data_IF_517239145630
#
_entry.id   IF_517239145630
#
_cell.length_a   1.000
_cell.length_b   1.000
_cell.length_c   1.000
_cell.angle_alpha   90.00
_cell.angle_beta   90.00
_cell.angle_gamma   90.00
#
_symmetry.space_group_name_H-M   'P 1'
#
loop_
_entity.id
_entity.type
_entity.pdbx_description
1 polymer ?
#
# COMPACT_ATOMS: atom_id res chain seq x y z
N UNK A 1 14.07 -13.98 -10.85
CA UNK A 1 12.93 -13.62 -11.41
C UNK A 1 12.67 -12.16 -11.90
N UNK A 2 12.57 -11.85 -12.89
CA UNK A 2 11.73 -10.38 -13.42
C UNK A 2 10.16 -10.74 -12.45
N UNK A 3 10.25 -9.14 -11.48
CA UNK A 3 8.99 -9.09 -10.97
C UNK A 3 7.84 -8.95 -12.24
N UNK A 4 6.73 -9.76 -11.54
CA UNK A 4 5.59 -9.62 -13.00
C UNK A 4 4.55 -8.40 -12.00
N UNK A 5 3.67 -7.80 -12.65
CA UNK A 5 3.19 -7.00 -12.50
C UNK A 5 1.55 -7.22 -11.81
N UNK A 6 1.18 -6.83 -10.65
CA UNK A 6 0.12 -6.90 -9.59
C UNK A 6 0.69 -8.11 -9.22
N UNK A 7 1.70 -8.75 -8.85
CA UNK A 7 2.28 -9.73 -7.92
C UNK A 7 2.36 -9.07 -6.21
N UNK A 8 1.83 -9.98 -5.35
CA UNK A 8 2.33 -9.42 -4.03
C UNK A 8 3.24 -10.97 -3.96
N UNK A 9 4.34 -10.74 -3.14
CA UNK A 9 4.97 -11.23 -2.38
C UNK A 9 5.19 -10.74 -0.77
N UNK A 10 4.71 -11.96 0.41
CA UNK A 10 5.11 -11.88 1.64
C UNK A 10 6.55 -12.02 2.17
N UNK A 11 6.99 -11.58 2.59
CA UNK A 11 8.08 -12.12 3.49
C UNK A 11 8.36 -11.31 5.01
N UNK A 12 8.20 -12.72 5.61
CA UNK A 12 8.57 -13.04 7.23
C UNK A 12 9.95 -13.02 7.42
N UNK A 13 10.54 -12.10 8.29
CA UNK A 13 11.74 -11.65 8.90
C UNK A 13 11.63 -12.52 10.44
N UNK A 14 12.89 -12.44 11.04
CA UNK A 14 13.24 -13.40 12.15
C UNK A 14 12.40 -12.23 13.17
N UNK A 15 11.61 -12.23 14.21
CA UNK A 15 10.91 -11.92 14.95
C UNK A 15 10.03 -10.75 14.75
N UNK A 16 8.59 -11.99 13.93
CA UNK A 16 7.09 -11.27 13.92
C UNK A 16 6.94 -10.52 13.16
N UNK A 17 7.95 -9.39 12.45
CA UNK A 17 7.87 -8.55 11.58
C UNK A 17 7.94 -8.99 10.36
N UNK A 18 6.84 -8.83 9.51
CA UNK A 18 6.47 -9.67 8.00
C UNK A 18 6.35 -7.75 7.21
N UNK A 19 6.67 -8.32 6.01
CA UNK A 19 6.30 -7.21 5.02
C UNK A 19 5.11 -7.84 4.13
N UNK A 20 4.50 -7.06 3.08
CA UNK A 20 4.23 -7.23 2.16
C UNK A 20 4.60 -6.54 1.08
N UNK A 21 5.01 -6.77 -0.11
CA UNK A 21 5.50 -6.21 -1.36
C UNK A 21 4.62 -6.18 -2.50
N UNK A 22 4.18 -5.33 -2.78
CA UNK A 22 3.54 -5.30 -4.10
C UNK A 22 3.98 -4.28 -5.29
N UNK A 23 4.21 -5.50 -6.21
CA UNK A 23 5.00 -4.96 -8.15
C UNK A 23 3.32 -4.39 -9.01
N UNK A 24 3.86 -3.14 -9.06
CA UNK A 24 2.47 -2.02 -10.09
C UNK A 24 3.40 -2.08 -11.18
N UNK A 25 2.35 -1.95 -12.24
CA UNK A 25 2.91 -1.64 -13.53
C UNK A 25 2.41 -0.50 -13.64
N UNK A 26 3.49 0.18 -13.79
CA UNK A 26 4.24 1.92 -14.19
C UNK A 26 2.75 2.40 -15.22
N UNK A 27 2.28 1.56 -16.01
CA UNK A 27 1.05 1.97 -16.85
C UNK A 27 -0.17 2.77 -16.01
N UNK A 28 -0.10 2.03 -14.70
CA UNK A 28 -1.15 2.39 -13.78
C UNK A 28 -1.07 3.67 -13.56
N UNK A 29 0.15 5.06 -13.62
CA UNK A 29 0.58 5.63 -13.40
C UNK A 29 0.42 7.09 -14.43
N UNK A 30 -0.17 6.81 -15.59
CA UNK A 30 -1.15 7.32 -16.78
C UNK A 30 -1.97 7.18 -16.75
N UNK A 31 -2.88 6.32 -15.91
CA UNK A 31 -4.31 5.68 -16.32
C UNK A 31 -5.17 7.31 -15.91
N UNK A 32 -6.55 6.95 -16.52
CA UNK A 32 -7.92 7.54 -15.61
C UNK A 32 -9.00 7.21 -14.61
N UNK A 33 -7.91 5.97 -14.02
CA UNK A 33 -8.10 5.41 -12.90
C UNK A 33 -7.89 6.21 -11.87
N UNK A 34 -9.28 6.15 -10.59
CA UNK A 34 -9.09 6.85 -9.35
C UNK A 34 -8.88 5.68 -7.96
N UNK A 35 -8.44 4.28 -8.53
CA UNK A 35 -7.77 3.55 -7.39
C UNK A 35 -7.37 2.72 -8.10
N UNK A 36 -5.95 2.23 -7.81
CA UNK A 36 -5.48 0.99 -8.19
C UNK A 36 -5.33 -0.13 -6.88
N UNK A 37 -5.37 -1.47 -6.92
CA UNK A 37 -5.50 -2.10 -5.64
C UNK A 37 -4.83 -3.69 -5.88
N UNK A 38 -4.37 -3.66 -5.06
CA UNK A 38 -3.49 -4.76 -4.73
C UNK A 38 -4.58 -5.98 -5.19
N UNK A 39 -3.77 -7.38 -5.08
CA UNK A 39 -4.84 -8.79 -5.08
C UNK A 39 -4.43 -8.56 -3.69
N UNK A 40 -5.59 -9.53 -2.58
CA UNK A 40 -6.07 -9.84 -1.43
C UNK A 40 -4.62 -10.28 -0.87
N UNK A 41 -4.51 -10.21 0.76
CA UNK A 41 -3.32 -10.51 1.41
C UNK A 41 -3.99 -11.10 2.98
N UNK A 42 -3.28 -11.86 3.39
CA UNK A 42 -3.90 -12.23 4.84
C UNK A 42 -2.63 -11.72 5.93
N UNK A 43 -3.06 -10.99 7.03
CA UNK A 43 -2.62 -10.44 8.15
C UNK A 43 -2.50 -11.64 9.06
N UNK A 44 -1.99 -12.47 10.37
CA UNK A 44 -2.47 -12.92 11.16
C UNK A 44 -2.55 -12.36 12.82
N UNK A 45 -3.43 -12.46 13.41
CA UNK A 45 -3.91 -11.71 14.86
C UNK A 45 -4.19 -13.17 16.06
N UNK A 46 -5.31 -12.96 16.30
CA UNK A 46 -5.87 -13.81 16.59
C UNK A 46 -6.84 -15.34 15.77
N UNK A 47 -7.02 -14.60 14.37
CA UNK A 47 -6.97 -15.03 13.51
C UNK A 47 -7.06 -14.94 12.06
N UNK A 48 -6.80 -15.20 11.08
CA UNK A 48 -6.56 -14.61 9.98
C UNK A 48 -7.34 -13.33 9.53
N UNK A 49 -7.28 -12.15 8.68
CA UNK A 49 -7.50 -11.42 8.55
C UNK A 49 -6.95 -10.69 7.15
N UNK A 50 -8.10 -10.59 6.01
CA UNK A 50 -8.00 -10.09 5.08
C UNK A 50 -8.11 -8.58 4.98
N UNK A 51 -6.62 -8.17 3.89
CA UNK A 51 -6.00 -7.04 4.11
C UNK A 51 -6.07 -6.83 2.17
N UNK A 52 -6.01 -5.48 1.63
CA UNK A 52 -5.37 -5.04 0.45
C UNK A 52 -4.71 -3.65 0.75
N UNK A 53 -3.77 -3.04 -0.36
CA UNK A 53 -3.71 -2.27 -0.45
C UNK A 53 -4.47 -1.54 -1.64
N UNK A 54 -4.50 -0.04 -1.34
CA UNK A 54 -5.10 0.73 -2.23
C UNK A 54 -4.21 2.10 -2.65
N UNK A 55 -4.17 1.93 -3.61
CA UNK A 55 -3.16 3.51 -4.67
C UNK A 55 -4.18 4.25 -4.79
N UNK A 56 -4.21 5.53 -4.63
CA UNK A 56 -5.25 6.66 -4.74
C UNK A 56 -4.04 7.76 -5.71
N UNK A 57 -4.93 8.26 -6.57
CA UNK A 57 -3.98 9.76 -7.00
C UNK A 57 -4.12 10.75 -6.02
N UNK A 58 -3.40 11.64 -6.23
CA UNK A 58 -3.90 13.13 -5.53
C UNK A 58 -4.86 13.79 -6.29
N UNK A 59 -5.46 14.14 -5.78
CA UNK A 59 -7.03 14.58 -6.04
C UNK A 59 -6.37 16.36 -6.92
N UNK A 60 -6.66 16.44 -8.40
CA UNK A 60 -5.85 17.74 -8.60
C UNK A 60 -7.30 19.04 -8.85
N UNK A 61 -8.80 18.31 -8.91
CA UNK A 61 -9.42 19.13 -9.04
C UNK A 61 -10.80 18.49 -9.06
N UNK A 62 -12.04 18.94 -8.47
CA UNK A 62 -13.34 18.52 -8.29
C UNK A 62 -14.03 18.06 -9.58
N UNK A 63 -13.61 18.58 -10.77
CA UNK A 63 -14.05 17.74 -12.08
C UNK A 63 -13.87 16.63 -12.96
N UNK A 64 -14.56 16.23 -13.51
CA UNK A 64 -14.76 14.74 -13.94
C UNK A 64 -13.32 14.57 -14.35
N UNK A 65 -12.92 13.72 -13.56
CA UNK A 65 -11.42 13.17 -14.04
C UNK A 65 -10.06 13.94 -12.91
N UNK A 66 -10.73 14.40 -12.18
CA UNK A 66 -9.81 15.56 -11.45
C UNK A 66 -8.74 14.66 -10.16
N UNK A 67 -9.59 13.60 -9.68
CA UNK A 67 -8.83 12.41 -9.28
C UNK A 67 -8.44 11.09 -10.05
N UNK A 68 -7.42 11.17 -10.87
CA UNK A 68 -6.85 10.19 -11.58
C UNK A 68 -5.18 10.47 -12.03
N UNK A 69 -4.65 9.60 -11.58
CA UNK A 69 -3.26 9.44 -12.28
C UNK A 69 -2.60 10.16 -13.55
N UNK A 70 -3.47 10.31 -14.11
CA UNK A 70 -3.13 11.05 -15.25
C UNK A 70 -2.76 12.67 -15.26
N UNK A 71 -3.86 13.07 -14.56
CA UNK A 71 -3.92 14.07 -14.10
C UNK A 71 -3.12 14.42 -12.66
N UNK A 72 -2.87 13.69 -11.92
CA UNK A 72 -2.10 13.62 -10.47
C UNK A 72 -0.56 13.68 -11.13
N UNK A 73 0.11 13.54 -12.32
CA UNK A 73 1.10 13.19 -12.93
C UNK A 73 1.83 12.07 -12.10
N UNK A 74 1.03 11.16 -11.83
CA UNK A 74 1.62 9.87 -11.02
C UNK A 74 1.50 10.11 -9.78
N UNK A 75 1.26 11.13 -9.28
CA UNK A 75 1.30 11.55 -7.52
C UNK A 75 0.36 11.07 -6.86
N UNK A 76 0.38 10.28 -5.77
CA UNK A 76 -0.76 9.94 -5.18
C UNK A 76 -0.71 9.14 -3.05
N UNK A 77 -1.45 8.77 -2.64
CA UNK A 77 -1.14 8.05 -1.55
C UNK A 77 -1.34 6.67 -1.65
N UNK A 78 -0.77 5.80 -0.24
CA UNK A 78 -1.26 4.28 -0.22
C UNK A 78 -2.28 3.71 0.91
N UNK A 79 -2.89 3.25 1.18
CA UNK A 79 -3.64 3.02 2.29
C UNK A 79 -4.03 1.79 2.25
N UNK A 80 -4.34 1.13 3.27
CA UNK A 80 -4.40 -0.36 3.74
C UNK A 80 -5.80 -0.80 4.36
N UNK A 81 -6.24 -1.64 3.61
CA UNK A 81 -7.95 -1.60 3.75
C UNK A 81 -7.95 -2.94 4.04
N UNK A 82 -8.70 -3.12 5.41
CA UNK A 82 -9.45 -4.46 5.81
C UNK A 82 -11.04 -4.96 4.97
N UNK A 83 -10.87 -6.12 4.92
CA UNK A 83 -11.36 -6.57 3.90
C UNK A 83 -12.96 -7.59 4.40
N UNK A 84 -12.78 -8.20 5.95
CA UNK A 84 -13.73 -9.10 6.88
C UNK A 84 -14.91 -7.76 7.37
N UNK A 85 -15.76 -8.23 7.40
CA UNK A 85 -16.72 -7.11 8.09
C UNK A 85 -16.35 -6.59 9.82
N UNK A 86 -16.34 -5.82 9.82
CA UNK A 86 -16.64 -4.59 11.25
C UNK A 86 -16.56 -5.97 12.46
N UNK A 87 -17.69 -6.29 12.24
CA UNK A 87 -18.34 -7.18 13.15
C UNK A 87 -17.66 -8.42 13.26
N UNK A 88 -17.53 -9.18 12.24
CA UNK A 88 -16.50 -10.33 12.08
C UNK A 88 -14.96 -10.39 12.84
N UNK A 89 -14.67 -8.76 12.27
CA UNK A 89 -13.17 -8.49 13.11
C UNK A 89 -12.83 -8.58 14.41
N UNK A 90 -14.31 -7.50 14.86
CA UNK A 90 -14.32 -7.00 16.41
C UNK A 90 -13.71 -8.17 17.57
N UNK A 91 -13.51 -9.38 17.44
CA UNK A 91 -13.21 -10.15 18.14
C UNK A 91 -11.61 -10.40 18.30
N UNK A 92 -11.24 -10.00 16.89
CA UNK A 92 -9.97 -10.74 16.67
C UNK A 92 -9.02 -9.86 16.80
N UNK A 93 -9.44 -8.21 17.22
CA UNK A 93 -8.60 -6.70 17.14
C UNK A 93 -7.59 -6.86 16.50
N UNK A 94 -8.05 -6.56 15.17
CA UNK A 94 -6.63 -6.05 13.96
C UNK A 94 -6.09 -4.78 14.02
N UNK A 95 -5.72 -4.67 15.00
CA UNK A 95 -4.44 -3.57 15.47
C UNK A 95 -3.03 -3.36 14.74
N UNK A 96 -2.85 -2.75 14.07
CA UNK A 96 -1.65 -3.07 13.03
C UNK A 96 -1.05 -1.76 13.25
N UNK A 97 0.62 -2.07 13.70
CA UNK A 97 1.19 -0.88 13.65
C UNK A 97 2.18 -0.99 11.88
N UNK A 98 2.10 0.05 11.04
CA UNK A 98 2.68 -0.70 9.64
C UNK A 98 3.60 1.03 9.06
N UNK A 99 4.67 0.82 8.36
CA UNK A 99 5.03 1.97 7.62
C UNK A 99 4.86 1.62 6.62
N UNK A 100 4.90 2.35 5.54
CA UNK A 100 4.88 2.14 3.91
C UNK A 100 6.27 2.56 3.28
N UNK A 101 6.78 1.71 2.51
CA UNK A 101 7.92 2.51 1.86
C UNK A 101 7.74 2.02 0.45
N UNK A 102 8.35 3.13 -1.04
CA UNK A 102 8.14 3.08 -2.10
C UNK A 102 9.26 3.13 -3.00
N UNK A 103 9.29 2.13 -3.89
CA UNK A 103 10.52 2.04 -4.55
C UNK A 103 10.60 1.17 -6.14
N UNK A 104 12.04 0.17 -5.65
CA UNK A 104 12.13 -0.75 -7.00
C UNK A 104 13.42 -1.52 -6.70
N UNK A 105 13.69 -2.74 -7.36
CA UNK A 105 14.72 -3.38 -7.40
C UNK A 105 16.02 -2.36 -7.52
N UNK A 106 15.98 -0.81 -8.17
CA UNK A 106 17.13 -0.07 -7.59
C UNK A 106 17.36 0.44 -6.66
N UNK A 107 18.34 0.74 -5.78
CA UNK A 107 18.15 1.37 -4.61
C UNK A 107 18.54 3.02 -4.31
N UNK A 108 18.28 3.75 -5.72
CA UNK A 108 18.76 4.86 -6.04
C UNK A 108 17.24 5.29 -6.40
N UNK A 109 16.61 4.04 -6.45
CA UNK A 109 15.12 4.88 -6.57
C UNK A 109 13.91 4.43 -5.32
N UNK A 110 14.74 3.82 -4.22
CA UNK A 110 13.66 3.50 -2.92
C UNK A 110 13.76 4.93 -2.15
N UNK A 111 12.39 5.27 -1.89
CA UNK A 111 12.04 6.07 -1.10
C UNK A 111 12.17 5.92 0.39
N UNK A 112 12.67 6.48 1.44
CA UNK A 112 12.59 5.97 2.76
C UNK A 112 11.48 5.47 3.27
N UNK A 113 10.50 4.14 3.97
CA UNK A 113 9.94 4.09 4.88
C UNK A 113 9.51 5.69 5.41
N UNK A 114 7.95 5.61 5.37
CA UNK A 114 7.13 6.32 6.75
C UNK A 114 6.02 5.92 7.42
N UNK A 115 5.93 6.54 8.32
CA UNK A 115 5.30 5.91 9.13
C UNK A 115 6.44 5.71 10.78
N UNK A 116 5.99 5.28 11.82
CA UNK A 116 4.58 4.25 11.43
C UNK A 116 3.96 4.54 12.06
N UNK A 117 2.49 4.52 11.84
CA UNK A 117 1.11 4.11 11.74
C UNK A 117 0.51 3.12 12.45
N UNK A 118 -0.02 3.44 14.25
CA UNK A 118 -1.05 2.34 14.45
C UNK A 118 -2.42 2.50 14.29
N UNK A 119 -2.76 1.68 14.01
CA UNK A 119 -4.30 1.80 13.47
C UNK A 119 -5.38 0.46 14.32
N UNK A 120 -6.49 0.40 14.32
CA UNK A 120 -7.52 -0.35 14.65
C UNK A 120 -8.50 -0.70 13.56
N UNK A 121 -8.20 -1.43 12.86
CA UNK A 121 -9.65 -1.38 11.46
C UNK A 121 -10.70 -2.21 11.99
N UNK A 122 -11.25 -2.54 13.10
CA UNK A 122 -12.18 -2.81 13.49
C UNK A 122 -12.93 -1.38 14.07
N UNK A 123 -12.63 -0.67 14.17
CA UNK A 123 -13.14 0.43 14.54
C UNK A 123 -13.69 1.47 12.87
N UNK A 124 -12.52 1.56 12.07
CA UNK A 124 -12.50 2.01 10.69
C UNK A 124 -11.71 0.95 9.39
N UNK A 125 -12.10 0.57 8.58
CA UNK A 125 -11.68 -0.59 7.46
C UNK A 125 -10.50 -0.47 6.69
N UNK A 126 -10.35 1.04 7.02
CA UNK A 126 -9.25 2.15 6.11
C UNK A 126 -8.42 3.05 7.00
N UNK A 127 -6.95 2.54 6.61
CA UNK A 127 -5.96 3.63 6.78
C UNK A 127 -5.39 4.24 6.26
N UNK A 128 -4.34 5.11 6.02
CA UNK A 128 -3.24 5.22 5.56
C UNK A 128 -2.49 6.05 6.50
N UNK A 129 -1.01 6.83 5.67
CA UNK A 129 -0.53 7.90 6.18
C UNK A 129 -0.79 8.94 6.58
N UNK A 130 -0.50 9.75 8.02
CA UNK A 130 -1.05 11.14 7.60
C UNK A 130 -0.56 12.09 7.19
N UNK A 131 -1.67 12.97 6.97
CA UNK A 131 -1.72 13.55 5.85
C UNK A 131 0.00 14.42 5.37
N UNK A 132 0.63 14.79 6.44
CA UNK A 132 2.21 16.12 6.06
C UNK A 132 2.96 14.53 5.30
N UNK A 133 2.89 13.10 5.13
CA UNK A 133 3.47 12.05 4.74
C UNK A 133 2.97 11.50 4.15
N UNK A 134 1.27 11.30 3.89
CA UNK A 134 0.67 10.03 2.56
C UNK A 134 1.31 10.40 1.57
N UNK A 135 1.63 11.36 0.61
CA UNK A 135 1.99 11.99 -0.57
C UNK A 135 3.10 11.63 -1.08
N UNK A 136 3.19 10.62 -2.00
CA UNK A 136 4.02 9.92 -3.22
C UNK A 136 4.06 10.68 -4.66
N UNK A 137 5.15 10.76 -5.10
CA UNK A 137 5.91 10.90 -6.32
C UNK A 137 6.10 8.87 -6.96
N UNK A 138 5.03 8.29 -7.46
CA UNK A 138 5.17 7.13 -7.81
C UNK A 138 6.12 7.22 -9.22
N UNK A 139 6.25 8.02 -10.08
CA UNK A 139 7.23 8.33 -11.01
C UNK A 139 8.64 8.19 -10.75
N UNK A 140 9.42 8.22 -9.39
CA UNK A 140 10.46 8.59 -8.93
C UNK A 140 10.89 6.84 -8.76
N UNK A 141 10.12 6.29 -8.42
CA UNK A 141 10.26 5.00 -7.92
C UNK A 141 10.08 3.86 -9.11
N UNK A 142 9.42 4.03 -10.04
CA UNK A 142 9.36 3.07 -11.37
C UNK A 142 11.26 2.86 -12.18
N UNK A 143 11.25 1.77 -11.83
CA UNK A 143 12.20 0.64 -13.01
C UNK A 143 12.32 1.09 -14.24
N UNK A 144 13.01 1.51 -15.11
CA UNK A 144 12.95 1.93 -16.36
C UNK A 144 13.18 0.26 -16.93
N UNK A 145 13.82 -0.62 -16.42
CA UNK A 145 14.09 -2.05 -17.37
C UNK A 145 12.94 -2.54 -17.66
N UNK A 146 11.82 -2.35 -16.20
CA UNK A 146 10.58 -3.26 -16.59
C UNK A 146 9.65 -2.44 -16.05
N UNK A 147 9.66 -1.51 -16.41
CA UNK A 147 8.20 -0.35 -16.14
C UNK A 147 7.66 -0.82 -15.08
N UNK A 148 7.80 -1.05 -14.08
CA UNK A 148 7.73 -1.20 -12.56
C UNK A 148 8.00 -0.52 -11.40
N UNK A 149 7.40 -0.17 -10.21
CA UNK A 149 7.92 0.13 -9.18
C UNK A 149 6.97 -1.42 -8.04
N UNK A 150 7.26 -1.05 -6.89
CA UNK A 150 7.20 -1.75 -5.64
C UNK A 150 6.83 -0.95 -4.80
N UNK A 151 5.32 -1.02 -4.14
CA UNK A 151 4.40 -0.22 -3.01
C UNK A 151 5.04 -1.93 -1.74
N UNK A 152 5.50 -1.17 -0.61
CA UNK A 152 5.99 -2.13 0.60
C UNK A 152 5.66 -1.68 1.76
N UNK A 153 4.46 -2.56 1.99
CA UNK A 153 3.81 -2.41 3.51
C UNK A 153 4.82 -3.20 4.28
N UNK A 154 5.34 -2.56 5.29
CA UNK A 154 5.98 -3.19 6.66
C UNK A 154 5.17 -3.56 8.40
N UNK A 155 4.75 -4.00 8.19
CA UNK A 155 4.42 -4.91 9.74
C UNK A 155 5.17 -4.69 10.99
N UNK A 156 5.13 -3.78 11.93
CA UNK A 156 5.88 -3.82 13.28
C UNK A 156 5.53 -4.22 13.85
N UNK A 157 5.81 -5.46 14.23
CA UNK A 157 5.19 -6.18 15.89
C UNK A 157 3.76 -5.45 16.54
N UNK A 158 2.65 -5.63 15.93
CA UNK A 158 1.03 -5.52 16.65
C UNK A 158 0.63 -7.06 16.86
N UNK A 159 1.30 -7.94 16.18
CA UNK A 159 0.78 -9.46 16.15
C UNK A 159 1.09 -10.12 17.58
N UNK A 160 0.52 -10.38 18.42
CA UNK A 160 0.49 -11.35 19.48
C UNK A 160 -0.53 -12.23 19.71
#
# INVERSE_FOLDING_TARGET
>A
AMPQPQTLHTRVAAGCCCSVQWTVDARKLVSTDREHVSPPFELSFAGPVQFKMIMRPKVMSDEKGGASFKKARGRGRVLLRCLDGLDEVAALKPVVTFRIAVGSGNPAKQAPPRGPVRHDFSEHPICGLPESQQQWDFTKAVDKSNHTFVVCLEVLSGAT
#
